data_IF_160479435840
#
_entry.id   IF_160479435840
#
_cell.length_a   1.000
_cell.length_b   1.000
_cell.length_c   1.000
_cell.angle_alpha   90.00
_cell.angle_beta   90.00
_cell.angle_gamma   90.00
#
_symmetry.space_group_name_H-M   'P 1'
#
loop_
_entity.id
_entity.type
_entity.pdbx_description
1 polymer ?
#
# COMPACT_ATOMS: atom_id res chain seq x y z
N UNK A 1 -20.27 28.86 0.16
CA UNK A 1 -20.67 27.63 -1.21
C UNK A 1 -21.05 28.11 -3.00
N UNK A 2 -19.99 27.93 -3.41
CA UNK A 2 -20.50 28.49 -4.38
C UNK A 2 -21.59 27.43 -5.28
N UNK A 3 -22.32 28.26 -6.14
CA UNK A 3 -23.36 28.26 -7.07
C UNK A 3 -22.91 26.90 -7.75
N UNK A 4 -21.86 26.82 -8.14
CA UNK A 4 -20.42 26.04 -9.20
C UNK A 4 -19.94 24.74 -8.21
N UNK A 5 -20.37 24.99 -7.03
CA UNK A 5 -19.87 23.80 -6.49
C UNK A 5 -21.30 22.32 -6.16
N UNK A 6 -22.15 23.18 -6.63
CA UNK A 6 -23.75 22.39 -6.60
C UNK A 6 -23.44 21.85 -7.65
N UNK A 7 -23.70 22.83 -8.77
CA UNK A 7 -23.83 22.88 -10.17
C UNK A 7 -22.71 21.16 -10.25
N UNK A 8 -21.82 21.26 -10.22
CA UNK A 8 -20.73 20.22 -10.70
C UNK A 8 -21.11 19.14 -9.54
N UNK A 9 -21.32 19.00 -8.65
CA UNK A 9 -21.52 17.82 -7.67
C UNK A 9 -22.62 17.03 -8.42
N UNK A 10 -23.70 17.81 -8.55
CA UNK A 10 -25.30 16.90 -9.40
C UNK A 10 -24.64 16.50 -10.57
N UNK A 11 -23.92 17.71 -11.47
CA UNK A 11 -23.31 17.13 -12.70
C UNK A 11 -22.24 16.05 -13.37
N UNK A 12 -21.20 16.10 -12.41
CA UNK A 12 -20.08 15.07 -12.18
C UNK A 12 -20.67 13.53 -13.32
N UNK A 13 -21.29 13.22 -12.46
CA UNK A 13 -21.91 11.94 -13.28
C UNK A 13 -22.40 11.97 -14.96
N UNK A 14 -22.28 13.12 -15.29
CA UNK A 14 -23.02 13.55 -16.91
C UNK A 14 -21.50 13.57 -17.38
N UNK A 15 -20.17 13.46 -16.84
CA UNK A 15 -19.06 13.40 -17.52
C UNK A 15 -18.62 12.31 -18.31
N UNK A 16 -18.32 12.19 -19.11
CA UNK A 16 -17.35 10.79 -20.23
C UNK A 16 -16.24 10.56 -19.28
N UNK A 17 -15.61 10.93 -17.92
CA UNK A 17 -14.97 11.13 -17.43
C UNK A 17 -15.13 11.11 -15.95
N UNK A 18 -13.98 10.64 -14.97
CA UNK A 18 -14.07 10.30 -13.46
C UNK A 18 -13.44 12.20 -13.31
N UNK A 19 -13.88 12.72 -11.97
CA UNK A 19 -13.64 14.10 -11.61
C UNK A 19 -13.50 14.06 -10.14
N UNK A 20 -12.57 14.37 -9.41
CA UNK A 20 -12.28 14.35 -8.33
C UNK A 20 -12.76 16.00 -7.22
N UNK A 21 -12.72 17.15 -8.08
CA UNK A 21 -13.15 18.34 -7.83
C UNK A 21 -12.70 19.28 -9.03
N UNK A 22 -13.06 20.37 -8.61
CA UNK A 22 -12.87 21.40 -9.51
C UNK A 22 -11.33 21.95 -8.70
N UNK A 23 -10.69 22.77 -9.69
CA UNK A 23 -9.17 23.60 -9.60
C UNK A 23 -9.68 25.10 -9.96
N UNK A 24 -9.77 26.19 -9.05
CA UNK A 24 -10.29 27.56 -9.07
C UNK A 24 -8.59 28.17 -9.50
N UNK A 25 -7.90 28.54 -10.40
CA UNK A 25 -7.25 29.49 -11.07
C UNK A 25 -7.24 30.78 -11.22
N UNK A 26 -6.28 31.95 -10.34
CA UNK A 26 -6.66 33.15 -11.04
C UNK A 26 -5.63 33.11 -12.55
N UNK A 27 -6.80 33.65 -13.43
CA UNK A 27 -6.65 34.14 -14.93
C UNK A 27 -5.84 34.52 -15.77
N UNK A 28 -5.82 35.50 -14.74
CA UNK A 28 -4.33 36.67 -15.29
C UNK A 28 -2.98 35.70 -15.04
N UNK A 29 -2.27 35.34 -16.18
CA UNK A 29 -1.25 34.70 -16.18
C UNK A 29 0.10 35.92 -15.38
N UNK A 30 0.05 36.93 -15.51
CA UNK A 30 1.05 37.91 -14.76
C UNK A 30 1.13 37.71 -13.70
N UNK A 31 -0.08 37.94 -12.70
CA UNK A 31 -0.61 37.76 -11.53
C UNK A 31 0.04 36.57 -11.21
N UNK A 32 -0.39 35.50 -11.95
CA UNK A 32 0.53 33.82 -11.37
C UNK A 32 2.03 33.87 -11.63
N UNK A 33 2.40 34.76 -12.34
CA UNK A 33 3.66 34.66 -12.28
C UNK A 33 4.75 35.30 -10.98
N UNK A 34 3.85 36.52 -10.56
CA UNK A 34 4.14 37.49 -8.98
C UNK A 34 3.86 36.73 -8.37
N UNK A 35 2.56 35.59 -7.97
CA UNK A 35 2.23 34.55 -7.05
C UNK A 35 3.37 33.70 -6.83
N UNK A 36 3.96 33.45 -7.97
CA UNK A 36 4.77 32.09 -7.86
C UNK A 36 4.19 30.66 -7.13
N UNK A 37 5.26 30.19 -6.83
CA UNK A 37 4.95 29.09 -6.44
C UNK A 37 5.34 28.58 -4.45
N UNK A 38 5.04 27.86 -3.77
CA UNK A 38 5.38 27.51 -2.86
C UNK A 38 6.03 26.15 -2.43
N UNK A 39 7.39 25.56 -3.39
CA UNK A 39 7.47 24.08 -3.02
C UNK A 39 7.32 23.66 -4.36
N UNK A 40 6.40 23.12 -4.21
CA UNK A 40 5.92 22.21 -5.86
C UNK A 40 4.53 23.08 -5.64
N UNK A 41 3.70 23.55 -5.07
CA UNK A 41 2.06 23.61 -5.03
C UNK A 41 1.79 25.20 -5.56
N UNK A 42 1.44 25.43 -6.52
CA UNK A 42 0.92 27.13 -6.95
C UNK A 42 0.50 27.92 -5.81
N UNK A 43 0.76 29.33 -5.77
CA UNK A 43 -0.01 30.31 -4.93
C UNK A 43 -0.89 30.38 -5.54
N UNK A 44 -1.55 30.69 -6.70
CA UNK A 44 -2.29 31.13 -7.74
C UNK A 44 -3.78 30.30 -8.16
N UNK A 45 -3.40 29.17 -7.47
CA UNK A 45 -4.53 27.99 -8.07
C UNK A 45 -5.19 27.80 -6.54
N UNK A 46 -6.18 26.86 -6.32
CA UNK A 46 -6.66 26.06 -5.47
C UNK A 46 -7.64 24.84 -5.90
N UNK A 47 -7.65 23.38 -5.57
CA UNK A 47 -8.36 22.88 -5.73
C UNK A 47 -10.01 22.69 -4.54
N UNK A 48 -11.12 22.72 -5.03
CA UNK A 48 -12.33 21.90 -4.23
C UNK A 48 -12.29 20.49 -4.68
N UNK A 49 -12.30 19.39 -3.54
CA UNK A 49 -12.56 18.27 -3.58
C UNK A 49 -14.23 17.80 -3.45
N UNK A 50 -14.74 17.24 -4.07
CA UNK A 50 -16.14 16.66 -3.97
C UNK A 50 -16.20 15.33 -2.60
N UNK A 51 -17.21 16.08 -2.02
CA UNK A 51 -17.61 15.06 -0.71
C UNK A 51 -17.17 13.81 -1.69
N UNK A 52 -16.47 12.22 -0.87
CA UNK A 52 -16.12 11.28 -1.27
C UNK A 52 -17.89 10.42 -1.16
N UNK A 53 -18.18 9.81 -2.44
CA UNK A 53 -18.78 8.80 -1.64
C UNK A 53 -19.09 7.68 -0.74
N UNK A 54 -20.34 7.35 0.10
CA UNK A 54 -19.95 6.19 0.90
C UNK A 54 -20.46 5.50 0.90
N UNK A 55 -20.60 4.40 0.95
CA UNK A 55 -21.34 3.11 0.68
C UNK A 55 -21.17 2.27 1.84
N UNK A 56 -22.53 1.47 1.93
CA UNK A 56 -22.27 0.59 3.32
C UNK A 56 -22.08 -0.54 3.00
N UNK A 57 -20.90 -1.65 3.65
CA UNK A 57 -20.90 -2.69 2.70
C UNK A 57 -20.87 -3.81 4.67
N UNK A 58 -20.75 -5.09 4.10
CA UNK A 58 -20.40 -6.57 5.19
C UNK A 58 -19.07 -6.37 5.58
N UNK A 59 -18.33 -6.16 6.52
CA UNK A 59 -16.85 -6.56 7.38
C UNK A 59 -17.13 -7.65 7.40
N UNK A 60 -16.39 -8.68 6.40
CA UNK A 60 -16.72 -10.53 6.60
C UNK A 60 -15.26 -10.79 7.93
N UNK A 61 -13.65 -9.98 7.50
CA UNK A 61 -12.51 -10.64 8.06
C UNK A 61 -11.98 -9.60 8.50
N UNK A 62 -11.14 -9.80 9.47
CA UNK A 62 -9.80 -8.76 9.70
C UNK A 62 -8.68 -9.76 9.48
N UNK A 63 -7.84 -9.13 8.73
CA UNK A 63 -6.36 -9.48 8.39
C UNK A 63 -5.36 -8.69 8.65
N UNK A 64 -4.48 -9.35 8.55
CA UNK A 64 -3.01 -8.50 8.80
C UNK A 64 -2.02 -8.47 7.83
N UNK A 65 -1.52 -7.81 7.18
CA UNK A 65 0.08 -7.83 6.67
C UNK A 65 1.17 -7.27 7.38
N UNK A 66 2.01 -8.06 6.87
CA UNK A 66 3.27 -7.36 7.94
C UNK A 66 4.50 -6.60 6.57
N UNK A 67 4.33 -5.32 6.93
CA UNK A 67 5.58 -4.28 6.75
C UNK A 67 6.70 -5.25 6.56
N UNK A 68 7.81 -4.68 5.41
CA UNK A 68 9.23 -4.71 5.38
C UNK A 68 10.08 -4.13 7.09
N UNK A 69 9.59 -3.47 7.96
CA UNK A 69 9.52 -3.31 8.51
C UNK A 69 9.58 -3.98 10.16
N UNK A 70 8.25 -4.99 9.48
CA UNK A 70 7.69 -6.07 10.86
C UNK A 70 6.43 -5.66 11.42
N UNK A 71 6.24 -4.46 10.84
CA UNK A 71 4.69 -3.55 11.37
C UNK A 71 3.74 -4.40 10.87
N UNK A 72 2.90 -4.91 11.43
CA UNK A 72 1.73 -5.55 11.41
C UNK A 72 0.53 -4.24 10.84
N UNK A 73 0.09 -4.20 9.82
CA UNK A 73 -1.00 -3.36 9.14
C UNK A 73 -2.24 -4.19 8.93
N UNK A 74 -3.45 -4.03 9.74
CA UNK A 74 -4.63 -4.67 9.57
C UNK A 74 -5.20 -4.05 8.45
N UNK A 75 -6.42 -5.10 8.15
CA UNK A 75 -7.08 -4.84 6.64
C UNK A 75 -8.61 -5.38 6.56
N UNK A 76 -9.17 -5.05 6.61
CA UNK A 76 -10.91 -5.86 6.73
C UNK A 76 -10.94 -6.19 4.99
N UNK A 77 -11.28 -7.64 4.61
CA UNK A 77 -11.99 -8.28 3.87
C UNK A 77 -13.63 -7.87 4.17
N UNK A 78 -14.01 -7.33 2.99
CA UNK A 78 -15.50 -6.84 2.51
C UNK A 78 -16.53 -7.65 1.67
N UNK A 79 -17.37 -7.82 2.18
CA UNK A 79 -18.34 -7.93 0.94
C UNK A 79 -18.17 -7.20 -0.59
N UNK A 80 -18.00 -7.75 -1.67
CA UNK A 80 -17.73 -6.69 -2.59
C UNK A 80 -18.92 -5.76 -3.26
N UNK A 81 -18.39 -4.29 -2.84
CA UNK A 81 -18.86 -3.02 -3.55
C UNK A 81 -18.69 -2.25 -4.09
N UNK A 82 -18.96 -1.38 -5.34
CA UNK A 82 -18.95 -0.32 -6.17
C UNK A 82 -18.82 0.81 -5.70
N UNK A 83 -17.90 1.44 -5.78
CA UNK A 83 -17.84 3.11 -5.57
C UNK A 83 -17.16 3.81 -6.48
N UNK A 84 -17.69 4.45 -7.26
CA UNK A 84 -16.88 5.54 -8.08
C UNK A 84 -16.67 4.59 -9.70
N UNK A 85 -17.33 3.13 -9.56
CA UNK A 85 -17.61 2.35 -10.71
C UNK A 85 -15.97 1.68 -10.72
N UNK A 86 -15.52 1.03 -9.59
CA UNK A 86 -14.73 0.67 -8.64
C UNK A 86 -15.25 -0.20 -7.98
N UNK A 87 -14.87 -2.05 -8.24
CA UNK A 87 -15.14 -2.96 -7.12
C UNK A 87 -14.03 -2.91 -6.21
N UNK A 88 -14.76 -2.76 -5.33
CA UNK A 88 -13.99 -2.68 -3.88
C UNK A 88 -14.16 -3.98 -2.73
N UNK A 89 -13.17 -4.87 -2.06
CA UNK A 89 -13.27 -5.48 -1.42
C UNK A 89 -12.89 -5.54 -0.14
N UNK A 90 -11.56 -4.56 -0.23
CA UNK A 90 -10.88 -4.72 0.51
C UNK A 90 -10.58 -3.20 0.92
N UNK A 91 -10.20 -3.10 2.46
CA UNK A 91 -10.05 -1.63 3.19
C UNK A 91 -9.32 -1.73 4.38
N UNK A 92 -8.26 -0.49 4.31
CA UNK A 92 -7.55 -0.32 5.61
C UNK A 92 -8.30 -0.05 6.92
N UNK A 93 -7.38 -0.95 7.82
CA UNK A 93 -7.93 -0.66 8.96
C UNK A 93 -6.83 0.81 9.80
N UNK A 94 -5.86 0.69 8.95
CA UNK A 94 -4.61 1.49 9.55
C UNK A 94 -3.78 0.42 10.48
N UNK A 95 -4.30 0.56 12.02
CA UNK A 95 -3.49 0.36 13.06
C UNK A 95 -5.01 -0.20 13.56
N UNK A 96 -4.11 -0.46 15.31
CA UNK A 96 -5.13 -1.50 16.48
C UNK A 96 -5.35 -0.06 17.11
N UNK A 97 -5.56 0.88 17.26
CA UNK A 97 -5.98 1.77 17.67
C UNK A 97 -7.07 2.98 17.20
N UNK A 98 -7.29 2.79 15.98
CA UNK A 98 -8.65 2.74 15.07
C UNK A 98 -9.49 1.96 15.42
N UNK A 99 -9.44 0.30 14.94
CA UNK A 99 -10.25 -0.69 15.39
C UNK A 99 -11.07 -0.30 16.72
N UNK A 100 -10.09 -0.04 17.72
CA UNK A 100 -10.58 0.00 19.15
C UNK A 100 -11.24 1.26 19.32
N UNK A 101 -10.72 2.26 18.37
CA UNK A 101 -11.56 3.46 18.49
C UNK A 101 -12.93 3.52 18.37
N UNK A 102 -13.01 2.86 16.83
CA UNK A 102 -14.32 2.51 16.18
C UNK A 102 -15.15 1.19 16.39
N UNK A 103 -14.51 0.56 17.27
CA UNK A 103 -14.83 -0.54 17.97
C UNK A 103 -15.40 -1.53 16.54
N UNK A 104 -15.13 -1.60 15.80
CA UNK A 104 -15.00 -2.49 14.57
C UNK A 104 -14.91 -3.58 15.08
N UNK A 105 -15.56 -4.60 13.92
CA UNK A 105 -15.56 -6.17 14.87
C UNK A 105 -16.35 -7.16 13.33
N UNK A 106 -15.49 -8.13 13.24
CA UNK A 106 -16.06 -8.50 12.41
C UNK A 106 -17.76 -9.17 12.23
N UNK A 107 -18.44 -9.35 11.14
CA UNK A 107 -19.58 -8.74 10.63
C UNK A 107 -20.06 -7.81 10.52
N UNK A 108 -19.58 -6.50 10.80
CA UNK A 108 -20.20 -5.61 11.48
C UNK A 108 -20.50 -5.52 10.12
N UNK A 109 -21.68 -4.64 10.01
CA UNK A 109 -22.24 -3.46 8.34
C UNK A 109 -21.71 -2.08 8.79
N UNK A 110 -20.23 -1.82 7.74
CA UNK A 110 -19.74 -0.94 7.71
C UNK A 110 -19.85 0.00 6.87
N UNK A 111 -19.23 1.85 7.16
CA UNK A 111 -19.23 2.28 6.02
C UNK A 111 -18.41 2.67 5.81
N UNK A 112 -18.42 2.69 4.10
CA UNK A 112 -16.94 2.88 3.55
C UNK A 112 -16.95 4.11 2.67
N UNK A 113 -15.75 4.55 2.33
CA UNK A 113 -15.06 5.39 1.69
C UNK A 113 -13.85 5.44 1.26
N UNK A 114 -13.77 5.85 -0.13
CA UNK A 114 -12.32 5.66 -0.94
C UNK A 114 -11.96 7.84 -0.68
N UNK A 115 -10.70 7.31 0.34
CA UNK A 115 -10.20 8.72 0.81
C UNK A 115 -9.24 8.82 -0.52
N UNK A 116 -9.27 10.43 -1.21
CA UNK A 116 -8.73 10.73 -2.70
C UNK A 116 -9.05 9.45 -3.48
N UNK A 117 -10.02 9.09 -3.70
CA UNK A 117 -9.95 7.74 -4.53
C UNK A 117 -9.10 7.34 -4.71
N UNK A 118 -8.05 7.19 -4.16
CA UNK A 118 -7.09 5.97 -3.79
C UNK A 118 -7.26 4.90 -2.98
N UNK A 119 -7.31 4.56 -1.38
CA UNK A 119 -7.16 4.12 -0.40
C UNK A 119 -9.05 3.91 0.33
N UNK A 120 -9.65 2.55 0.20
CA UNK A 120 -10.31 2.35 0.19
C UNK A 120 -10.25 2.31 2.30
N UNK A 121 -10.98 2.89 2.67
CA UNK A 121 -11.30 3.39 4.50
C UNK A 121 -12.39 3.16 5.28
N UNK A 122 -12.60 2.39 6.44
CA UNK A 122 -13.89 2.29 6.65
C UNK A 122 -14.00 3.33 7.61
N UNK A 123 -15.49 4.39 7.34
CA UNK A 123 -15.45 5.62 8.43
C UNK A 123 -15.36 5.14 9.96
N UNK A 124 -17.07 4.34 9.92
CA UNK A 124 -17.62 4.03 11.00
C UNK A 124 -18.53 2.42 10.81
N UNK A 125 -19.09 2.23 11.80
CA UNK A 125 -19.61 1.23 11.88
C UNK A 125 -20.86 1.53 12.03
N UNK A 126 -22.02 0.89 11.34
CA UNK A 126 -23.16 1.28 10.95
C UNK A 126 -24.43 0.85 11.78
N UNK A 127 -24.08 -0.55 12.60
CA UNK A 127 -24.76 -1.32 12.98
C UNK A 127 -24.67 -1.68 14.51
N UNK A 128 -23.66 -0.84 15.20
CA UNK A 128 -23.72 -0.50 16.69
C UNK A 128 -24.40 -1.20 17.79
N UNK A 129 -25.39 -0.51 17.49
CA UNK A 129 -26.71 -0.37 18.48
C UNK A 129 -27.80 -1.78 18.20
N UNK A 130 -27.18 -2.75 16.74
CA UNK A 130 -28.12 -3.93 16.59
C UNK A 130 -27.41 -4.62 16.74
N UNK A 131 -25.73 -5.31 16.90
CA UNK A 131 -25.27 -5.89 17.41
C UNK A 131 -25.91 -7.19 17.75
N UNK A 132 -25.73 -8.40 17.58
CA UNK A 132 -26.37 -9.50 18.27
C UNK A 132 -25.11 -9.64 19.21
N UNK A 133 -25.69 -10.51 20.53
CA UNK A 133 -24.53 -10.67 21.67
C UNK A 133 -23.47 -11.38 21.41
N UNK A 134 -23.48 -12.05 20.22
CA UNK A 134 -22.28 -12.81 19.96
C UNK A 134 -21.10 -12.20 19.23
N UNK A 135 -21.31 -10.71 19.20
CA UNK A 135 -19.98 -10.15 17.89
C UNK A 135 -18.90 -9.61 19.39
N UNK A 136 -18.11 -10.64 19.26
CA UNK A 136 -16.85 -10.33 20.33
C UNK A 136 -16.52 -9.63 19.62
N UNK A 137 -15.45 -8.50 20.70
CA UNK A 137 -14.33 -7.68 20.56
C UNK A 137 -13.29 -8.26 19.72
N UNK A 138 -12.65 -7.33 18.61
CA UNK A 138 -11.71 -7.66 18.09
C UNK A 138 -10.76 -7.60 18.85
N UNK A 139 -9.55 -8.54 18.69
CA UNK A 139 -8.49 -8.83 19.50
C UNK A 139 -7.11 -8.77 18.51
N UNK A 140 -6.38 -8.55 18.97
CA UNK A 140 -5.33 -7.92 18.17
C UNK A 140 -4.48 -8.88 18.03
N UNK A 141 -4.03 -9.81 17.03
CA UNK A 141 -2.54 -11.32 17.43
C UNK A 141 -1.64 -11.03 18.50
N UNK A 142 -1.44 -11.82 19.28
CA UNK A 142 -0.21 -12.31 19.70
C UNK A 142 1.14 -12.61 19.00
N UNK A 143 0.81 -13.09 18.07
CA UNK A 143 1.92 -13.48 17.26
C UNK A 143 1.69 -12.98 15.58
N UNK A 144 2.90 -13.05 15.10
CA UNK A 144 2.82 -12.96 13.76
C UNK A 144 2.59 -13.52 12.62
N UNK A 145 1.36 -13.51 11.86
CA UNK A 145 0.96 -14.20 10.84
C UNK A 145 1.55 -15.66 10.12
N UNK A 146 1.26 -16.85 9.88
CA UNK A 146 1.70 -17.74 9.06
C UNK A 146 2.82 -16.94 7.67
N UNK A 147 3.76 -18.11 7.56
CA UNK A 147 4.55 -19.16 8.57
C UNK A 147 5.29 -18.53 9.57
N UNK A 148 5.80 -17.23 9.79
CA UNK A 148 6.49 -16.92 10.94
C UNK A 148 6.35 -16.98 11.90
N UNK A 149 4.54 -17.16 12.83
CA UNK A 149 4.57 -17.36 14.22
C UNK A 149 5.34 -16.53 15.12
N UNK A 150 5.99 -15.63 14.81
CA UNK A 150 7.02 -15.31 16.52
C UNK A 150 6.09 -14.21 17.16
N UNK A 151 6.35 -14.48 18.44
CA UNK A 151 5.78 -13.50 19.16
C UNK A 151 6.21 -11.83 18.81
N UNK A 152 4.72 -11.02 18.51
CA UNK A 152 4.77 -9.93 18.36
C UNK A 152 5.02 -9.04 19.64
N UNK A 153 6.25 -7.63 19.32
CA UNK A 153 6.13 -6.98 20.14
C UNK A 153 5.13 -5.51 20.32
N UNK A 154 4.34 -5.27 20.85
CA UNK A 154 3.65 -4.03 21.10
C UNK A 154 4.71 -2.89 22.10
N UNK A 155 4.47 -1.91 22.00
CA UNK A 155 5.34 -1.06 22.81
C UNK A 155 3.75 0.15 23.38
N UNK A 156 3.82 0.45 24.74
CA UNK A 156 2.43 0.93 25.03
C UNK A 156 2.40 2.41 24.36
N UNK A 157 3.46 2.95 24.04
CA UNK A 157 4.72 4.14 23.95
C UNK A 157 3.91 4.30 21.86
N UNK A 158 3.55 2.95 21.58
CA UNK A 158 3.71 3.30 20.05
C UNK A 158 2.60 2.72 19.53
N UNK A 159 1.63 3.13 18.79
CA UNK A 159 0.38 2.53 17.73
C UNK A 159 0.77 1.36 16.97
N UNK A 160 2.39 1.09 16.68
CA UNK A 160 2.71 -0.16 15.95
C UNK A 160 2.98 -1.43 16.69
N UNK A 161 2.40 -2.63 16.57
CA UNK A 161 2.60 -3.84 16.56
C UNK A 161 3.61 -4.41 15.39
N UNK A 162 4.49 -4.73 16.27
CA UNK A 162 5.70 -4.94 15.31
C UNK A 162 6.51 -6.57 15.02
N UNK A 163 6.48 -7.98 14.39
CA UNK A 163 7.61 -8.72 14.30
C UNK A 163 8.79 -8.09 14.28
N UNK A 164 9.38 -8.54 15.64
CA UNK A 164 10.70 -8.72 15.32
C UNK A 164 11.94 -9.72 15.34
N UNK A 165 11.01 -10.90 14.77
CA UNK A 165 12.11 -11.51 14.22
C UNK A 165 13.27 -11.82 13.10
N UNK A 166 14.12 -11.78 12.83
CA UNK A 166 15.13 -11.39 11.86
C UNK A 166 14.90 -11.97 10.81
N UNK A 167 14.53 -13.70 11.07
CA UNK A 167 14.22 -14.45 10.12
C UNK A 167 12.61 -14.17 9.40
N UNK A 168 11.87 -13.69 9.72
CA UNK A 168 11.02 -13.47 9.62
C UNK A 168 10.37 -13.54 8.29
N UNK A 169 9.67 -14.50 7.38
CA UNK A 169 9.32 -14.94 5.76
C UNK A 169 8.46 -13.41 5.63
N UNK A 170 7.86 -13.28 6.25
CA UNK A 170 7.11 -12.44 5.66
C UNK A 170 7.43 -10.87 5.51
N UNK A 171 8.43 -10.64 6.33
CA UNK A 171 9.12 -9.60 6.51
C UNK A 171 10.56 -9.52 4.84
N UNK A 172 10.74 -10.88 4.90
CA UNK A 172 11.54 -10.88 3.90
C UNK A 172 10.70 -10.95 2.78
N UNK A 173 10.22 -11.54 2.29
CA UNK A 173 8.78 -11.39 1.14
C UNK A 173 8.90 -10.23 0.70
N UNK A 174 8.48 -8.69 2.03
CA UNK A 174 8.35 -7.52 1.52
C UNK A 174 9.38 -6.42 1.04
N UNK A 175 10.82 -7.23 1.77
CA UNK A 175 11.82 -6.68 1.58
C UNK A 175 12.51 -6.86 0.07
N UNK A 176 12.31 -7.98 -0.23
CA UNK A 176 12.48 -8.53 -1.88
C UNK A 176 11.87 -7.57 -2.77
N UNK A 177 10.15 -7.33 -2.51
CA UNK A 177 9.70 -6.45 -3.52
C UNK A 177 9.43 -5.01 -3.35
N UNK A 178 10.40 -4.51 -2.35
CA UNK A 178 11.01 -3.33 -2.08
C UNK A 178 12.23 -3.00 -2.73
N UNK A 179 12.90 -4.03 -2.94
CA UNK A 179 14.60 -3.72 -3.29
C UNK A 179 14.54 -3.65 -4.63
N UNK A 180 13.65 -4.52 -5.35
CA UNK A 180 13.36 -4.93 -6.51
C UNK A 180 12.29 -3.68 -7.37
N UNK A 181 11.77 -2.58 -6.45
CA UNK A 181 11.28 -2.14 -7.15
C UNK A 181 11.99 -0.75 -7.47
N UNK A 182 10.97 -0.16 -8.63
CA UNK A 182 11.61 1.15 -9.27
C UNK A 182 12.19 1.91 -8.72
N UNK A 183 12.03 2.34 -7.69
CA UNK A 183 13.03 3.23 -6.70
C UNK A 183 14.05 3.28 -6.02
N UNK A 184 14.11 1.62 -6.27
CA UNK A 184 15.60 1.00 -5.70
C UNK A 184 16.16 0.22 -6.98
N UNK A 185 16.25 -1.20 -7.10
CA UNK A 185 17.64 -1.67 -7.76
C UNK A 185 16.55 -1.41 -9.08
N UNK A 186 15.43 -1.58 -9.53
CA UNK A 186 14.76 -1.60 -10.65
C UNK A 186 14.40 -2.85 -11.43
N UNK A 187 14.38 -3.85 -10.73
CA UNK A 187 14.56 -5.16 -11.38
C UNK A 187 13.44 -5.56 -12.06
N UNK A 188 12.99 -5.20 -13.44
CA UNK A 188 11.59 -5.26 -14.09
C UNK A 188 11.42 -6.96 -14.26
N UNK A 189 10.61 -7.52 -13.60
CA UNK A 189 10.20 -8.34 -13.93
C UNK A 189 9.85 -9.60 -12.49
N UNK A 190 10.69 -8.81 -11.55
CA UNK A 190 10.75 -9.46 -10.45
C UNK A 190 9.67 -8.65 -9.38
N UNK A 191 8.50 -8.85 -9.79
CA UNK A 191 7.28 -8.65 -9.09
C UNK A 191 6.65 -9.42 -7.99
N UNK A 192 6.05 -8.49 -7.46
CA UNK A 192 5.50 -9.46 -5.84
C UNK A 192 4.92 -11.05 -6.13
N UNK A 193 4.63 -11.15 -7.29
CA UNK A 193 4.20 -12.96 -7.32
C UNK A 193 5.82 -13.68 -7.55
N UNK A 194 6.26 -12.77 -8.17
CA UNK A 194 7.48 -13.71 -8.71
C UNK A 194 8.48 -13.79 -7.43
N UNK A 195 9.14 -12.87 -6.67
CA UNK A 195 9.51 -12.51 -5.68
C UNK A 195 9.11 -13.52 -4.56
N UNK A 196 7.13 -13.84 -4.53
CA UNK A 196 6.91 -14.69 -3.37
C UNK A 196 7.53 -16.40 -3.61
N UNK A 197 7.16 -16.83 -5.48
CA UNK A 197 7.52 -17.66 -5.77
C UNK A 197 8.96 -18.25 -5.78
N UNK A 198 9.74 -17.44 -5.91
CA UNK A 198 11.32 -17.68 -5.87
C UNK A 198 11.79 -17.64 -4.76
N UNK A 199 11.19 -16.98 -3.36
CA UNK A 199 11.32 -17.09 -1.74
C UNK A 199 10.81 -18.50 -1.57
N UNK A 200 9.48 -19.12 -1.62
CA UNK A 200 8.74 -20.05 -1.38
C UNK A 200 9.92 -21.51 -2.04
N UNK A 201 9.85 -21.74 -3.19
CA UNK A 201 11.04 -22.32 -3.68
C UNK A 201 12.35 -22.42 -3.24
N UNK A 202 12.74 -21.30 -2.54
CA UNK A 202 14.09 -21.84 -1.54
C UNK A 202 15.31 -21.01 -3.04
N UNK A 203 14.64 -19.98 -3.90
CA UNK A 203 15.47 -20.19 -4.73
C UNK A 203 16.32 -18.61 -4.65
N UNK A 204 15.78 -17.51 -3.83
CA UNK A 204 16.52 -16.43 -3.44
C UNK A 204 15.48 -16.02 -1.51
N UNK A 205 16.99 -16.61 -0.42
CA UNK A 205 16.84 -16.51 0.75
C UNK A 205 17.28 -15.52 1.38
N UNK A 206 18.36 -14.61 0.63
CA UNK A 206 18.96 -13.13 1.08
C UNK A 206 18.83 -12.41 -0.36
N UNK A 207 19.17 -10.93 0.02
CA UNK A 207 18.90 -9.85 -0.86
C UNK A 207 20.23 -10.62 -1.87
N UNK A 208 21.29 -10.53 -1.62
CA UNK A 208 22.32 -11.01 -2.98
C UNK A 208 22.49 -12.22 -3.94
N UNK A 209 21.66 -13.32 -3.48
CA UNK A 209 21.17 -14.54 -4.12
C UNK A 209 20.56 -14.10 -5.13
N UNK A 210 19.88 -13.17 -5.18
CA UNK A 210 19.29 -12.47 -6.53
C UNK A 210 20.19 -12.57 -8.08
N UNK A 211 21.47 -11.96 -7.78
CA UNK A 211 22.36 -11.66 -8.37
C UNK A 211 23.20 -13.08 -9.31
N UNK A 212 22.95 -14.18 -8.25
CA UNK A 212 23.35 -15.56 -8.31
C UNK A 212 22.13 -16.44 -9.41
N UNK A 213 20.67 -15.49 -9.38
CA UNK A 213 20.17 -16.13 -10.21
C UNK A 213 19.93 -17.14 -11.62
N UNK A 214 21.18 -16.86 -12.03
CA UNK A 214 21.67 -16.91 -13.70
C UNK A 214 22.15 -18.51 -13.31
N UNK A 215 23.11 -19.14 -12.48
CA UNK A 215 23.34 -19.86 -12.38
C UNK A 215 22.68 -21.39 -11.97
N UNK A 216 21.13 -20.62 -11.25
CA UNK A 216 20.17 -21.29 -11.31
C UNK A 216 19.22 -21.56 -12.65
N UNK A 217 19.41 -20.81 -14.01
CA UNK A 217 18.16 -20.75 -15.24
C UNK A 217 18.10 -21.98 -15.11
N UNK A 218 17.93 -23.26 -15.33
CA UNK A 218 17.69 -24.26 -16.06
C UNK A 218 16.71 -24.91 -14.90
N UNK A 219 17.00 -24.64 -13.70
CA UNK A 219 15.49 -25.29 -12.69
C UNK A 219 14.70 -23.90 -12.32
N UNK A 220 14.87 -22.53 -13.01
CA UNK A 220 14.08 -21.58 -13.21
C UNK A 220 13.11 -21.68 -14.42
N UNK A 221 13.27 -22.81 -14.87
CA UNK A 221 12.62 -22.82 -16.29
C UNK A 221 11.95 -24.14 -16.11
N UNK A 222 11.88 -24.89 -15.11
CA UNK A 222 10.76 -26.09 -14.49
C UNK A 222 9.46 -25.27 -13.71
N UNK A 223 10.11 -23.77 -13.14
CA UNK A 223 8.85 -23.32 -12.37
C UNK A 223 7.56 -22.92 -13.63
N UNK A 224 6.49 -23.36 -12.51
CA UNK A 224 5.02 -22.94 -13.82
C UNK A 224 5.27 -21.43 -13.51
N UNK A 225 4.78 -21.11 -14.90
CA UNK A 225 4.62 -19.65 -15.13
C UNK A 225 5.97 -18.60 -15.74
N UNK A 226 7.21 -19.88 -15.06
CA UNK A 226 8.22 -19.33 -16.28
C UNK A 226 9.22 -19.60 -17.47
N UNK A 227 8.82 -18.93 -18.33
CA UNK A 227 8.80 -19.11 -19.89
C UNK A 227 10.35 -18.46 -20.22
N UNK A 228 10.49 -19.22 -20.88
CA UNK A 228 12.44 -18.58 -21.56
C UNK A 228 12.65 -16.87 -21.73
N UNK A 229 11.43 -16.83 -22.65
CA UNK A 229 11.72 -15.18 -22.36
C UNK A 229 11.40 -14.58 -21.38
N UNK A 230 10.80 -15.27 -20.08
CA UNK A 230 10.70 -14.11 -19.41
C UNK A 230 12.04 -14.22 -18.16
N UNK A 231 12.18 -15.69 -18.10
CA UNK A 231 13.66 -15.35 -17.57
C UNK A 231 14.72 -14.47 -18.48
N UNK A 232 14.77 -14.84 -19.36
CA UNK A 232 16.20 -14.01 -20.23
C UNK A 232 15.81 -12.39 -20.11
N UNK A 233 14.52 -11.96 -19.82
CA UNK A 233 14.47 -10.49 -19.39
C UNK A 233 14.77 -10.16 -18.31
N UNK A 234 14.40 -11.25 -16.88
CA UNK A 234 14.57 -10.81 -16.05
C UNK A 234 16.26 -11.01 -15.68
N UNK A 235 17.06 -12.01 -15.92
CA UNK A 235 18.12 -11.85 -15.69
C UNK A 235 18.98 -10.65 -16.50
N UNK A 236 18.38 -10.40 -17.73
CA UNK A 236 19.09 -8.94 -18.40
C UNK A 236 18.43 -7.80 -17.19
N UNK A 237 17.83 -7.55 -16.56
CA UNK A 237 17.54 -6.52 -15.61
C UNK A 237 17.82 -6.35 -14.63
N UNK A 238 18.49 -8.12 -13.86
CA UNK A 238 19.24 -8.20 -13.09
C UNK A 238 20.71 -7.56 -13.28
N UNK A 239 21.20 -7.78 -14.21
CA UNK A 239 22.17 -7.08 -14.72
C UNK A 239 22.70 -5.92 -14.61
N UNK A 240 21.08 -5.54 -15.43
CA UNK A 240 21.25 -3.83 -15.74
C UNK A 240 21.12 -3.06 -14.09
N UNK A 241 20.63 -4.07 -13.25
CA UNK A 241 20.31 -3.27 -11.64
C UNK A 241 21.77 -3.04 -11.11
N UNK A 242 22.86 -3.47 -11.58
CA UNK A 242 23.91 -3.39 -10.90
C UNK A 242 24.36 -2.51 -10.91
N UNK A 243 24.40 -1.72 -12.51
CA UNK A 243 24.69 -0.31 -12.72
C UNK A 243 23.79 1.07 -11.95
N UNK A 244 22.98 0.94 -11.06
CA UNK A 244 21.99 1.79 -10.72
C UNK A 244 22.95 2.59 -9.31
N UNK A 245 22.56 3.45 -8.85
CA UNK A 245 23.12 4.37 -8.02
C UNK A 245 23.26 4.16 -6.85
N UNK A 246 24.80 3.65 -6.13
CA UNK A 246 24.84 3.38 -4.48
C UNK A 246 23.54 4.27 -3.72
N UNK A 247 23.23 5.28 -3.97
CA UNK A 247 21.92 6.13 -3.14
C UNK A 247 20.73 4.74 -3.22
N UNK A 248 20.46 4.37 -4.29
CA UNK A 248 19.24 3.51 -5.05
C UNK A 248 19.85 2.29 -3.97
N UNK A 249 20.84 1.95 -4.26
CA UNK A 249 21.44 0.86 -3.17
C UNK A 249 20.84 0.82 -1.74
N UNK A 250 21.03 1.79 -1.28
CA UNK A 250 21.16 2.24 0.10
C UNK A 250 19.77 2.46 0.72
N UNK A 251 18.96 3.03 -0.26
CA UNK A 251 17.68 2.80 -0.22
C UNK A 251 17.10 1.65 -0.55
N UNK A 252 17.35 0.90 -1.21
CA UNK A 252 17.05 -0.78 -1.50
C UNK A 252 16.95 -1.60 -0.13
N UNK A 253 18.09 -1.52 0.70
CA UNK A 253 18.32 -2.08 1.98
C UNK A 253 16.89 -2.08 2.61
N UNK A 254 16.19 -0.45 2.52
CA UNK A 254 15.09 -0.71 3.62
C UNK A 254 15.10 -0.38 4.52
N UNK A 255 16.50 0.63 5.09
CA UNK A 255 17.38 0.92 7.04
C UNK A 255 15.94 2.00 6.98
N UNK A 256 15.47 1.90 8.33
CA UNK A 256 14.64 2.79 8.90
C UNK A 256 15.17 3.45 9.06
N UNK A 257 14.11 5.10 8.63
CA UNK A 257 14.75 6.28 8.82
C UNK A 257 15.69 6.83 7.49
N UNK A 258 16.20 5.92 6.44
CA UNK A 258 16.75 6.00 5.36
C UNK A 258 16.14 5.63 3.88
N UNK A 259 15.56 7.24 3.50
CA UNK A 259 15.50 7.20 2.54
C UNK A 259 15.65 7.82 1.18
N UNK A 260 15.32 8.06 0.22
CA UNK A 260 16.10 8.52 -1.25
C UNK A 260 16.45 9.90 -0.88
N UNK A 261 16.02 10.74 0.05
CA UNK A 261 16.77 11.99 0.09
C UNK A 261 17.61 12.33 1.24
N UNK A 262 17.80 11.30 2.35
CA UNK A 262 18.37 11.40 3.18
C UNK A 262 19.61 10.44 1.84
N UNK A 263 19.70 9.70 2.05
CA UNK A 263 20.17 8.57 0.90
C UNK A 263 21.33 9.83 -0.13
N UNK A 264 20.43 10.58 -0.44
CA UNK A 264 21.72 11.41 -1.23
C UNK A 264 21.91 12.81 -0.57
N UNK A 265 21.60 13.19 1.03
CA UNK A 265 22.68 14.10 1.72
C UNK A 265 23.82 13.57 1.34
N UNK A 266 23.68 12.29 2.20
CA UNK A 266 24.91 12.01 2.37
C UNK A 266 26.26 11.21 1.62
N UNK A 267 25.59 10.88 0.68
CA UNK A 267 26.65 10.96 -0.80
C UNK A 267 26.91 11.97 -1.24
#
# INVERSE_FOLDING_TARGET
MCIRDRFWSKNRSKLDYGTEGIVIKIDDINIQKKLGTSGRNPRWATSYKFPPEIVETKLNKINFNVGRTGVLTPWAELEPVIIDGVKISRATLHNRDEIERKDIRENDLVELQRAGEVIPQIIKVSNKNSRNNVSKKFEFPDYCPDPCKSKLLSDPNEVSVRCVSSSCPNKFERLLQYFSSKKCMDIEGLGSKICSILYKEGFINSLDEIYSLEQKRKQLMELEGFGEKSINKLLINIEHSKNRSFNNLLTAFGIEGVGEELSLIHI
#
